data_IF_833536789553
#
_entry.id   IF_833536789553
#
_cell.length_a   1.000
_cell.length_b   1.000
_cell.length_c   1.000
_cell.angle_alpha   90.00
_cell.angle_beta   90.00
_cell.angle_gamma   90.00
#
_symmetry.space_group_name_H-M   'P 1'
#
loop_
_entity.id
_entity.type
_entity.pdbx_description
1 polymer ?
#
# COMPACT_ATOMS: atom_id res chain seq x y z
N UNK A 1 9.48 12.13 -11.52
CA UNK A 1 8.93 13.12 -10.09
C UNK A 1 9.95 12.83 -9.18
N UNK A 2 10.16 13.92 -8.45
CA UNK A 2 11.21 13.63 -7.59
C UNK A 2 10.42 13.99 -6.46
N UNK A 3 10.56 12.67 -4.88
CA UNK A 3 9.93 12.73 -3.95
C UNK A 3 10.94 13.53 -3.51
N UNK A 4 10.36 14.97 -2.99
CA UNK A 4 10.97 15.42 -1.73
C UNK A 4 11.03 15.00 -0.25
N UNK A 5 12.07 14.41 0.14
CA UNK A 5 11.98 13.84 1.60
C UNK A 5 11.28 14.93 2.32
N UNK A 6 10.48 14.47 3.04
CA UNK A 6 9.38 15.42 3.44
C UNK A 6 8.47 13.68 5.06
N UNK A 7 9.51 13.94 5.97
CA UNK A 7 8.17 13.60 6.98
C UNK A 7 7.76 15.01 7.55
N UNK A 8 6.62 14.95 7.20
CA UNK A 8 5.13 15.39 7.54
C UNK A 8 4.41 14.60 8.57
N UNK A 9 4.76 15.64 9.69
CA UNK A 9 3.49 15.23 10.46
C UNK A 9 2.20 16.08 10.67
N UNK A 10 1.26 14.68 10.38
CA UNK A 10 -0.53 15.95 10.49
C UNK A 10 -1.04 14.24 10.43
N UNK A 11 -1.62 14.37 12.19
CA UNK A 11 -2.18 13.70 12.82
C UNK A 11 -1.59 11.99 13.03
N UNK A 12 -2.40 11.51 12.40
CA UNK A 12 -1.70 9.73 12.40
C UNK A 12 -0.96 9.30 11.56
N UNK A 13 -0.26 10.11 10.31
CA UNK A 13 -0.13 9.79 9.23
C UNK A 13 1.35 10.07 9.11
N UNK A 14 2.20 9.25 8.68
CA UNK A 14 3.44 10.03 7.67
C UNK A 14 3.76 8.84 6.76
N UNK A 15 4.29 9.75 5.98
CA UNK A 15 5.33 9.49 4.35
C UNK A 15 6.73 9.64 4.90
N UNK A 16 7.35 8.64 4.24
CA UNK A 16 8.94 8.60 4.36
C UNK A 16 9.34 8.15 3.02
N UNK A 17 9.91 9.50 2.49
CA UNK A 17 10.77 9.39 0.89
C UNK A 17 12.26 8.83 0.91
N UNK A 18 12.66 8.40 -0.02
CA UNK A 18 13.66 7.93 -0.28
C UNK A 18 14.66 7.87 0.29
N UNK A 19 15.84 7.15 0.47
CA UNK A 19 16.59 7.46 1.25
C UNK A 19 16.43 8.42 2.81
N UNK A 20 15.19 8.61 3.26
CA UNK A 20 15.30 9.25 4.83
C UNK A 20 15.10 7.46 5.86
N UNK A 21 16.39 8.01 7.16
CA UNK A 21 16.53 6.81 8.22
C UNK A 21 14.65 7.44 8.61
N UNK A 22 14.02 6.34 9.07
CA UNK A 22 12.94 6.14 9.52
C UNK A 22 13.63 5.90 11.18
N UNK A 23 13.52 7.13 12.15
CA UNK A 23 13.79 7.62 13.43
C UNK A 23 12.05 6.67 14.25
N UNK A 24 12.88 5.11 14.40
CA UNK A 24 11.55 4.10 15.25
C UNK A 24 11.51 4.83 16.51
N UNK A 25 12.06 5.53 17.12
CA UNK A 25 11.69 6.21 18.54
C UNK A 25 10.78 7.06 18.64
N UNK A 26 10.76 7.88 17.28
CA UNK A 26 9.52 8.94 17.13
C UNK A 26 8.32 8.51 16.67
N UNK A 27 8.62 7.51 15.44
CA UNK A 27 7.24 6.68 15.51
C UNK A 27 6.49 6.24 16.18
N UNK A 28 7.24 5.33 17.22
CA UNK A 28 6.41 4.93 18.96
C UNK A 28 5.97 5.70 19.64
N UNK A 29 6.62 7.05 19.39
CA UNK A 29 6.33 8.03 20.08
C UNK A 29 4.59 8.48 19.66
N UNK A 30 4.59 8.68 18.52
CA UNK A 30 3.21 8.82 17.81
C UNK A 30 2.44 8.09 17.59
N UNK A 31 2.61 6.92 17.97
CA UNK A 31 1.57 5.87 17.61
C UNK A 31 0.99 5.83 16.35
N UNK A 32 1.21 6.05 15.33
CA UNK A 32 1.39 6.16 13.96
C UNK A 32 0.34 4.93 13.96
N UNK A 33 -1.02 5.05 12.83
CA UNK A 33 -2.07 4.24 12.73
C UNK A 33 -1.63 4.07 10.83
N UNK A 34 -1.04 4.81 10.28
CA UNK A 34 -1.20 4.81 8.86
C UNK A 34 0.60 5.41 8.75
N UNK A 35 1.48 4.79 7.43
CA UNK A 35 2.26 4.61 7.20
C UNK A 35 2.42 4.51 5.61
N UNK A 36 3.42 5.18 4.89
CA UNK A 36 3.56 5.47 3.14
C UNK A 36 5.04 5.19 3.22
N UNK A 37 5.47 4.38 2.75
CA UNK A 37 7.79 3.94 2.92
C UNK A 37 7.54 4.33 1.52
N UNK A 38 8.15 4.89 1.07
CA UNK A 38 9.30 5.02 -0.28
C UNK A 38 10.14 4.22 -0.25
N UNK A 39 10.44 3.07 -1.13
CA UNK A 39 11.71 2.27 -0.94
C UNK A 39 12.47 2.96 -1.74
N UNK A 40 13.66 1.65 -1.66
CA UNK A 40 14.81 2.69 -2.51
C UNK A 40 14.66 1.03 -3.36
N UNK A 41 15.46 1.17 -4.60
CA UNK A 41 15.60 0.18 -5.53
C UNK A 41 16.43 -1.42 -5.20
N UNK A 42 16.56 -1.29 -4.15
CA UNK A 42 17.55 -2.63 -3.81
C UNK A 42 17.18 -2.93 -2.70
N UNK A 43 17.15 -4.49 -2.67
CA UNK A 43 16.93 -5.63 -1.98
C UNK A 43 17.50 -5.48 -0.49
N UNK A 44 18.74 -4.84 -0.13
CA UNK A 44 19.72 -4.88 0.99
C UNK A 44 18.83 -4.28 1.94
N UNK A 45 17.99 -3.21 1.55
CA UNK A 45 17.77 -2.21 2.74
C UNK A 45 16.39 -2.86 3.41
N UNK A 46 15.92 -3.61 2.93
CA UNK A 46 14.40 -4.44 3.01
C UNK A 46 15.08 -5.30 4.28
N UNK A 47 15.95 -6.14 4.33
CA UNK A 47 16.83 -6.30 5.27
C UNK A 47 16.57 -5.98 6.54
N UNK A 48 17.02 -4.42 6.56
CA UNK A 48 17.22 -3.48 7.48
C UNK A 48 15.80 -3.50 8.26
N UNK A 49 14.89 -3.25 7.34
CA UNK A 49 13.43 -2.60 8.20
C UNK A 49 13.57 -4.37 8.85
N UNK A 50 13.54 -4.43 10.17
CA UNK A 50 12.97 -4.89 11.37
C UNK A 50 11.73 -4.37 11.69
N UNK A 51 10.70 -4.86 10.47
CA UNK A 51 9.28 -4.64 10.41
C UNK A 51 8.76 -5.55 11.95
N UNK A 52 9.37 -6.27 12.78
CA UNK A 52 8.44 -6.64 14.16
C UNK A 52 9.24 -5.75 15.19
N UNK A 53 9.36 -4.46 14.22
CA UNK A 53 9.12 -3.53 15.70
C UNK A 53 8.39 -2.86 16.53
N UNK A 54 7.91 -2.64 17.59
CA UNK A 54 7.14 -2.53 18.87
C UNK A 54 6.22 -1.13 17.79
N UNK A 55 7.30 -0.12 17.71
CA UNK A 55 6.67 1.05 17.01
C UNK A 55 5.78 1.26 15.48
N UNK A 56 5.84 -0.40 15.21
CA UNK A 56 5.32 -0.57 13.95
C UNK A 56 3.86 -1.00 14.53
N UNK A 57 3.61 -2.12 15.91
CA UNK A 57 2.85 -2.45 16.37
C UNK A 57 1.28 -1.80 16.39
N UNK A 58 0.99 -0.51 15.86
CA UNK A 58 -0.22 0.22 15.58
C UNK A 58 -0.53 0.27 14.15
N UNK A 59 0.68 -0.03 13.42
CA UNK A 59 0.08 0.35 11.70
C UNK A 59 -0.98 -0.23 11.48
N UNK A 60 -2.19 0.48 10.82
CA UNK A 60 -3.17 -0.37 10.41
C UNK A 60 -3.91 -0.41 8.95
N UNK A 61 -2.74 1.00 8.32
CA UNK A 61 -2.97 0.90 6.63
C UNK A 61 -1.21 1.19 6.47
N UNK A 62 -0.91 0.44 5.42
CA UNK A 62 0.33 0.47 4.94
C UNK A 62 1.05 1.03 3.54
N UNK A 63 1.24 1.77 3.01
CA UNK A 63 1.26 1.65 1.76
C UNK A 63 3.06 1.81 1.33
N UNK A 64 3.39 0.70 0.12
CA UNK A 64 4.48 0.46 0.12
C UNK A 64 4.96 0.73 -1.18
N UNK A 65 5.62 1.77 -1.58
CA UNK A 65 5.97 2.56 -3.00
C UNK A 65 7.33 2.09 -3.12
N UNK A 66 6.94 1.46 -4.80
CA UNK A 66 8.51 1.09 -5.20
C UNK A 66 8.80 2.15 -5.88
N UNK A 67 10.49 2.44 -6.31
CA UNK A 67 11.18 2.87 -7.50
C UNK A 67 11.23 1.78 -8.46
N UNK A 68 9.51 2.20 -9.44
CA UNK A 68 9.51 1.59 -10.79
C UNK A 68 10.94 2.12 -11.55
N UNK A 69 11.72 1.95 -11.64
CA UNK A 69 13.06 2.84 -12.78
C UNK A 69 13.66 1.82 -13.12
N UNK A 70 13.73 0.45 -12.33
CA UNK A 70 14.45 -0.93 -12.85
C UNK A 70 13.74 -1.97 -13.46
N UNK A 71 12.52 -1.89 -13.03
CA UNK A 71 12.14 -3.33 -13.60
C UNK A 71 12.20 -4.56 -12.58
N UNK A 72 12.73 -4.76 -11.71
CA UNK A 72 12.70 -5.94 -10.73
C UNK A 72 12.03 -5.68 -9.52
N UNK A 73 11.25 -7.00 -9.43
CA UNK A 73 10.06 -7.26 -8.38
C UNK A 73 10.81 -7.41 -6.92
N UNK A 74 11.02 -6.56 -5.96
CA UNK A 74 11.41 -7.41 -4.70
C UNK A 74 10.53 -7.36 -3.66
N UNK A 75 9.03 -7.77 -3.95
CA UNK A 75 8.14 -8.15 -3.25
C UNK A 75 7.82 -9.55 -2.67
N UNK A 76 8.59 -10.35 -3.32
CA UNK A 76 8.53 -11.67 -3.54
C UNK A 76 9.90 -12.14 -2.46
N UNK A 77 10.55 -11.50 -2.10
CA UNK A 77 11.75 -11.94 -1.01
C UNK A 77 11.32 -10.76 0.17
N UNK A 78 10.36 -9.30 -0.04
CA UNK A 78 10.07 -8.69 1.22
C UNK A 78 9.14 -8.95 1.88
N UNK A 79 8.00 -9.86 1.64
CA UNK A 79 6.69 -9.79 1.55
C UNK A 79 6.81 -10.37 3.20
N UNK A 80 7.76 -11.93 3.89
CA UNK A 80 7.64 -12.09 5.00
C UNK A 80 7.83 -11.30 5.56
N UNK A 81 8.15 -9.94 6.14
CA UNK A 81 8.06 -9.36 7.33
C UNK A 81 7.10 -8.66 7.57
N UNK A 82 6.42 -8.15 6.22
CA UNK A 82 4.70 -7.78 6.72
C UNK A 82 3.98 -8.40 7.43
N UNK A 83 3.77 -9.49 7.24
CA UNK A 83 2.97 -10.60 8.40
C UNK A 83 3.20 -10.31 9.47
N UNK A 84 4.73 -9.94 10.27
CA UNK A 84 4.44 -9.89 11.42
C UNK A 84 3.89 -8.12 12.43
N UNK A 85 3.29 -7.56 11.51
CA UNK A 85 2.67 -6.20 11.78
C UNK A 85 1.58 -6.69 12.34
N UNK A 86 0.82 -6.46 13.52
CA UNK A 86 0.14 -7.33 14.68
C UNK A 86 -1.55 -6.19 14.26
N UNK A 87 -1.23 -5.18 14.03
CA UNK A 87 -2.71 -4.47 13.43
C UNK A 87 -2.83 -3.76 11.92
N UNK A 88 -2.23 -4.60 11.20
CA UNK A 88 -2.57 -4.64 9.47
C UNK A 88 -3.67 -4.74 9.29
N UNK A 89 -4.49 -4.01 8.65
CA UNK A 89 -6.04 -4.69 7.94
C UNK A 89 -5.80 -4.07 6.31
N UNK A 90 -5.01 -2.78 6.44
CA UNK A 90 -4.88 -2.48 4.73
C UNK A 90 -3.56 -2.25 4.39
N UNK A 91 -3.63 -3.22 2.89
CA UNK A 91 -1.84 -2.42 2.49
C UNK A 91 -2.05 -2.10 1.20
N UNK A 92 -1.29 -1.55 0.80
CA UNK A 92 -0.84 -0.59 -0.71
C UNK A 92 0.32 -0.88 -1.36
N UNK A 93 0.23 -1.86 -2.26
CA UNK A 93 1.90 -2.11 -3.05
C UNK A 93 1.79 -1.22 -4.57
N UNK A 94 2.88 -0.41 -4.51
CA UNK A 94 2.48 0.55 -6.20
C UNK A 94 3.76 -0.13 -6.97
N UNK A 95 3.62 -0.10 -8.31
CA UNK A 95 4.45 -1.00 -8.88
C UNK A 95 3.82 -2.13 -9.48
N UNK A 96 4.77 -2.84 -9.88
CA UNK A 96 4.32 -4.33 -10.41
C UNK A 96 4.29 -5.48 -10.16
N UNK A 97 3.29 -6.05 -9.95
CA UNK A 97 2.93 -6.86 -8.40
C UNK A 97 3.40 -8.74 -9.12
N UNK A 98 3.85 -9.55 -9.16
CA UNK A 98 3.35 -10.97 -9.59
C UNK A 98 2.04 -11.33 -8.83
N UNK A 99 1.31 -11.96 -10.29
CA UNK A 99 0.22 -12.49 -9.65
C UNK A 99 -0.30 -13.58 -8.68
N UNK A 100 0.91 -13.98 -8.25
CA UNK A 100 1.25 -15.12 -7.29
C UNK A 100 1.31 -14.14 -6.15
N UNK A 101 1.56 -13.41 -5.97
CA UNK A 101 1.82 -12.33 -4.42
C UNK A 101 0.79 -12.12 -3.64
N UNK A 102 -0.67 -12.26 -4.55
CA UNK A 102 -1.70 -11.11 -3.78
C UNK A 102 -2.36 -12.17 -3.08
N UNK A 103 -2.66 -13.72 -3.97
CA UNK A 103 -2.54 -14.89 -2.84
C UNK A 103 -1.88 -14.98 -2.03
N UNK A 104 -0.89 -14.99 -2.28
CA UNK A 104 -0.06 -15.68 -0.92
C UNK A 104 0.02 -14.36 0.56
N UNK A 105 0.11 -13.13 0.03
CA UNK A 105 -0.37 -11.60 0.69
C UNK A 105 -1.43 -12.55 2.17
N UNK A 106 -2.59 -12.44 1.09
CA UNK A 106 -4.15 -12.84 1.75
C UNK A 106 -4.08 -14.02 2.42
N UNK A 107 -3.34 -15.08 2.17
CA UNK A 107 -2.89 -16.31 3.17
C UNK A 107 -2.36 -16.13 4.36
N UNK A 108 -1.52 -15.38 3.95
CA UNK A 108 -0.34 -14.76 5.46
C UNK A 108 -1.07 -13.90 6.21
N UNK A 109 -1.96 -12.44 6.23
CA UNK A 109 -2.53 -11.54 6.70
C UNK A 109 -3.97 -12.26 6.64
N UNK A 110 -4.01 -12.96 7.53
CA UNK A 110 -5.63 -13.38 7.36
C UNK A 110 -6.47 -12.10 8.12
N UNK A 111 -5.84 -11.15 8.74
CA UNK A 111 -6.65 -9.83 9.06
C UNK A 111 -7.02 -9.17 7.92
N UNK A 112 -6.59 -8.73 6.66
CA UNK A 112 -6.46 -7.89 5.83
C UNK A 112 -7.76 -7.79 5.52
N UNK A 113 -8.02 -6.56 5.64
CA UNK A 113 -9.90 -6.45 4.86
C UNK A 113 -9.59 -5.62 3.54
N UNK A 114 -8.30 -4.54 3.24
CA UNK A 114 -8.27 -4.37 2.01
C UNK A 114 -6.86 -4.48 1.89
N UNK A 115 -6.14 -4.92 0.16
CA UNK A 115 -5.32 -4.98 -0.24
C UNK A 115 -5.22 -4.50 -1.67
N UNK A 116 -4.49 -3.32 -1.97
CA UNK A 116 -4.67 -2.69 -2.65
C UNK A 116 -3.49 -2.85 -3.65
N UNK A 117 -3.52 -3.06 -5.51
CA UNK A 117 -2.24 -2.34 -6.01
C UNK A 117 -2.58 -1.44 -6.58
N UNK A 118 -1.81 -0.64 -6.12
CA UNK A 118 -2.12 1.30 -7.04
C UNK A 118 -1.17 1.02 -8.44
N UNK A 119 -1.45 1.62 -9.06
CA UNK A 119 -1.39 2.16 -10.56
C UNK A 119 -1.41 4.02 -10.36
N UNK A 120 -0.19 4.01 -10.77
CA UNK A 120 -0.55 5.61 -10.71
C UNK A 120 -0.63 6.28 -11.62
N UNK A 121 -0.98 7.72 -11.90
CA UNK A 121 -1.89 8.47 -13.42
C UNK A 121 -2.69 7.37 -14.25
N UNK A 122 -3.50 8.20 -14.83
CA UNK A 122 -4.59 7.50 -15.89
C UNK A 122 -3.48 6.64 -16.92
N UNK A 123 -2.54 7.17 -18.12
CA UNK A 123 -1.78 6.52 -18.73
C UNK A 123 -1.45 4.98 -18.42
N UNK A 124 -1.13 4.25 -16.72
CA UNK A 124 -1.08 3.60 -16.33
C UNK A 124 -2.78 2.55 -16.47
N UNK A 125 -3.41 2.80 -16.62
CA UNK A 125 -5.17 2.17 -16.71
C UNK A 125 -5.08 0.92 -17.42
N UNK A 126 -4.73 0.78 -18.60
CA UNK A 126 -4.57 -0.15 -19.54
C UNK A 126 -3.72 -1.55 -18.73
N UNK A 127 -2.24 -0.62 -17.90
CA UNK A 127 -1.38 -1.91 -17.12
C UNK A 127 -2.60 -2.61 -16.12
N UNK A 128 -3.25 -1.73 -15.36
CA UNK A 128 -3.93 -2.08 -14.30
C UNK A 128 -5.25 -3.04 -14.71
N UNK A 129 -5.89 -2.73 -15.57
CA UNK A 129 -6.84 -3.61 -16.17
C UNK A 129 -6.39 -4.88 -17.18
N UNK A 130 -5.21 -4.86 -17.13
CA UNK A 130 -4.81 -5.93 -17.29
C UNK A 130 -4.22 -6.75 -16.24
N UNK A 131 -3.72 -6.04 -15.41
CA UNK A 131 -3.11 -7.51 -14.16
C UNK A 131 -4.77 -7.64 -13.51
N UNK A 132 -5.61 -7.01 -13.55
CA UNK A 132 -6.80 -7.14 -12.69
C UNK A 132 -7.57 -8.31 -13.59
N UNK A 133 -7.42 -8.78 -15.05
CA UNK A 133 -8.33 -9.68 -15.59
C UNK A 133 -7.26 -10.97 -15.61
N UNK A 134 -6.01 -10.50 -15.03
CA UNK A 134 -4.89 -11.59 -15.21
C UNK A 134 -5.02 -12.60 -13.66
N UNK A 135 -5.54 -11.55 -12.69
CA UNK A 135 -5.97 -12.52 -11.37
C UNK A 135 -6.75 -13.59 -11.32
N UNK A 136 -6.55 -14.23 -10.97
CA UNK A 136 -7.23 -15.90 -10.88
C UNK A 136 -7.69 -15.89 -9.72
N UNK A 137 -7.60 -15.32 -8.77
CA UNK A 137 -8.53 -15.34 -7.22
C UNK A 137 -9.03 -14.41 -7.19
N UNK A 138 -10.57 -14.57 -6.65
CA UNK A 138 -11.72 -14.21 -6.71
C UNK A 138 -11.82 -13.36 -4.89
N UNK A 139 -10.92 -12.67 -4.52
CA UNK A 139 -11.51 -12.29 -3.04
C UNK A 139 -11.61 -10.59 -3.08
N UNK A 140 -12.40 -10.45 -2.38
CA UNK A 140 -12.99 -9.50 -2.39
C UNK A 140 -12.52 -8.30 -1.80
N UNK A 141 -11.65 -8.42 -0.95
CA UNK A 141 -10.26 -7.65 0.00
C UNK A 141 -9.73 -6.90 -1.50
N UNK A 142 -9.05 -7.67 -2.83
CA UNK A 142 -8.23 -7.15 -3.36
C UNK A 142 -9.03 -6.19 -4.06
N UNK A 143 -8.28 -5.13 -4.10
CA UNK A 143 -8.35 -3.86 -5.01
C UNK A 143 -7.19 -3.14 -6.02
N UNK A 144 -8.10 -3.34 -7.46
CA UNK A 144 -6.91 -2.40 -8.38
C UNK A 144 -7.14 -1.78 -8.94
N UNK A 145 -6.56 -0.24 -8.07
CA UNK A 145 -6.34 1.24 -8.33
C UNK A 145 -5.60 1.92 -9.13
N UNK A 146 -6.34 2.88 -10.05
CA UNK A 146 -5.83 3.91 -10.92
C UNK A 146 -5.68 5.00 -10.25
N UNK A 147 -4.87 5.76 -9.30
CA UNK A 147 -4.37 6.70 -8.06
C UNK A 147 -3.97 7.82 -9.00
N UNK A 148 -5.13 9.38 -9.57
CA UNK A 148 -3.99 10.22 -9.96
C UNK A 148 -3.16 10.93 -8.76
N UNK A 149 -1.71 11.13 -8.82
CA UNK A 149 -0.64 11.26 -8.23
C UNK A 149 -0.55 12.64 -7.86
N UNK A 150 -1.67 13.19 -7.71
CA UNK A 150 -1.57 14.10 -6.83
C UNK A 150 -1.28 14.24 -5.12
N UNK A 151 -0.50 14.76 -4.48
CA UNK A 151 -0.07 15.17 -3.16
C UNK A 151 -1.03 15.82 -2.44
N UNK A 152 -2.14 15.81 -3.01
CA UNK A 152 -3.63 15.87 -2.23
C UNK A 152 -4.33 14.54 -1.85
N UNK A 153 -4.23 13.69 -2.21
CA UNK A 153 -5.25 12.92 -1.81
C UNK A 153 -4.85 12.28 -0.39
N UNK A 154 -3.16 12.23 -0.30
CA UNK A 154 -3.04 11.83 1.07
C UNK A 154 -3.67 13.36 2.17
N UNK A 155 -3.18 14.10 1.79
CA UNK A 155 -3.14 15.14 2.74
C UNK A 155 -4.88 15.59 2.74
N UNK A 156 -5.60 15.43 2.05
CA UNK A 156 -7.01 15.18 2.30
C UNK A 156 -7.56 14.35 3.06
N UNK A 157 -7.18 12.96 3.56
CA UNK A 157 -7.02 12.08 4.38
C UNK A 157 -6.26 12.29 5.30
N UNK A 158 -5.21 12.93 5.62
CA UNK A 158 -4.95 13.55 7.16
C UNK A 158 -5.83 14.55 7.35
N UNK A 159 -6.41 15.42 6.57
CA UNK A 159 -7.58 16.23 7.55
C UNK A 159 -9.29 15.83 7.63
N UNK A 160 -9.02 14.36 7.39
CA UNK A 160 -10.16 13.57 7.61
C UNK A 160 -11.28 13.90 6.63
N UNK A 161 -10.60 14.07 5.37
CA UNK A 161 -11.53 13.78 3.89
C UNK A 161 -11.37 12.67 3.45
N UNK A 162 -12.31 12.12 3.20
CA UNK A 162 -12.37 11.23 1.83
C UNK A 162 -11.02 10.98 0.85
N UNK A 163 -10.03 10.11 1.70
CA UNK A 163 -8.63 9.21 0.54
C UNK A 163 -9.11 7.93 -0.51
N UNK A 164 -8.02 7.69 -1.24
CA UNK A 164 -8.38 6.50 -1.73
C UNK A 164 -8.19 5.25 -0.94
N UNK A 165 -8.15 5.27 0.25
CA UNK A 165 -8.39 4.14 1.16
C UNK A 165 -10.05 3.95 1.44
N UNK A 166 -10.51 4.89 1.70
CA UNK A 166 -12.14 5.11 2.33
C UNK A 166 -12.81 4.90 0.63
N UNK A 167 -11.98 5.08 -0.61
CA UNK A 167 -12.71 4.80 -1.87
C UNK A 167 -12.53 3.72 -1.95
N UNK A 168 -11.16 2.65 -1.48
CA UNK A 168 -11.19 1.25 -1.43
C UNK A 168 -12.21 0.29 -0.72
N UNK A 169 -12.09 1.16 0.68
CA UNK A 169 -13.27 0.35 1.52
C UNK A 169 -14.68 -0.10 1.26
N UNK A 170 -15.41 1.33 0.67
CA UNK A 170 -16.50 1.46 0.07
C UNK A 170 -16.56 0.35 -1.55
N UNK A 171 -15.70 0.65 -1.93
CA UNK A 171 -15.13 -0.48 -3.00
C UNK A 171 -15.33 -2.06 -2.94
N UNK A 172 -14.48 -2.87 -1.59
CA UNK A 172 -14.63 -3.89 -1.39
C UNK A 172 -15.95 -4.48 -0.83
N UNK A 173 -16.64 -3.41 0.37
CA UNK A 173 -18.00 -3.29 0.59
C UNK A 173 -18.95 -3.53 -0.60
N UNK A 174 -18.85 -3.02 -1.59
CA UNK A 174 -20.04 -2.74 -2.64
C UNK A 174 -19.48 -4.17 -3.69
N UNK A 175 -18.46 -5.13 -3.39
CA UNK A 175 -18.25 -6.53 -4.32
C UNK A 175 -18.96 -7.07 -3.14
N UNK A 176 -18.41 -7.20 -2.32
CA UNK A 176 -19.21 -8.03 -0.98
C UNK A 176 -20.47 -8.34 -0.93
N UNK A 177 -21.14 -7.15 -1.59
CA UNK A 177 -22.57 -7.53 -2.13
C UNK A 177 -22.76 -7.94 -3.45
N UNK A 178 -22.33 -8.14 -4.00
CA UNK A 178 -22.21 -8.39 -5.97
C UNK A 178 -22.26 -7.45 -6.35
N UNK A 179 -22.54 -6.23 -5.97
CA UNK A 179 -22.35 -4.68 -6.74
C UNK A 179 -21.58 -4.16 -7.64
N UNK A 180 -20.14 -5.05 -7.71
CA UNK A 180 -19.22 -4.95 -8.80
C UNK A 180 -18.37 -5.94 -9.05
N UNK A 181 -17.84 -6.09 -10.68
CA UNK A 181 -16.87 -7.43 -10.47
C UNK A 181 -15.79 -7.48 -10.08
N UNK A 182 -14.96 -8.72 -9.81
CA UNK A 182 -13.79 -8.95 -9.16
C UNK A 182 -12.69 -8.35 -9.96
N UNK A 183 -12.88 -8.10 -11.39
CA UNK A 183 -11.75 -7.46 -12.31
C UNK A 183 -11.99 -6.01 -12.41
N UNK A 184 -13.25 -5.64 -11.85
CA UNK A 184 -13.35 -3.88 -11.89
C UNK A 184 -11.95 -3.30 -11.17
N UNK A 185 -11.64 -1.94 -11.90
CA UNK A 185 -10.54 -1.32 -11.41
C UNK A 185 -10.95 0.03 -10.86
N UNK A 186 -10.58 0.38 -9.44
CA UNK A 186 -11.14 1.35 -8.70
C UNK A 186 -10.42 2.87 -9.51
N UNK A 187 -11.05 3.79 -9.94
CA UNK A 187 -10.46 4.96 -10.13
C UNK A 187 -11.08 6.12 -9.21
N UNK A 188 -10.00 7.15 -8.96
CA UNK A 188 -9.88 8.05 -8.03
C UNK A 188 -8.90 9.36 -8.11
#
# INVERSE_FOLDING_TARGET
MTFYPVAREQGNLMIVGQGLELDLTVLQKMRLQRLDLGLPPASAEWARLTLPHPALSFITHLCLSEDTRNNQYPWDDAWGHLTSLPALTHLALTGHLSHALMPQILADCPRLLVAVTVYYKEKNRNLANAFARALTIRDPRIVVAVIDVSTDDWETGARGADDYWVHAEKFVARRRRGGIEYNAVLSC
#
